data_IF_318831971600
#
_entry.id   IF_318831971600
#
_cell.length_a   1.000
_cell.length_b   1.000
_cell.length_c   1.000
_cell.angle_alpha   90.00
_cell.angle_beta   90.00
_cell.angle_gamma   90.00
#
_symmetry.space_group_name_H-M   'P 1'
#
loop_
_entity.id
_entity.type
_entity.pdbx_description
1 polymer ?
#
# COMPACT_ATOMS: atom_id res chain seq x y z
N UNK A 1 -3.63 10.02 -29.91
CA UNK A 1 -3.73 8.51 -28.54
C UNK A 1 -4.67 8.81 -27.76
N UNK A 2 -5.38 7.83 -28.26
CA UNK A 2 -6.51 7.48 -27.15
C UNK A 2 -6.67 6.73 -26.31
N UNK A 3 -5.36 5.73 -25.86
CA UNK A 3 -4.94 4.58 -24.68
C UNK A 3 -3.71 5.15 -23.62
N UNK A 4 -4.00 7.15 -24.24
CA UNK A 4 -2.86 7.50 -22.32
C UNK A 4 -3.80 7.37 -21.58
N UNK A 5 -4.67 7.78 -21.63
CA UNK A 5 -5.59 7.82 -20.22
C UNK A 5 -5.70 6.47 -19.34
N UNK A 6 -5.95 5.19 -20.23
CA UNK A 6 -6.35 4.65 -19.77
C UNK A 6 -4.90 3.60 -19.13
N UNK A 7 -3.65 3.66 -19.86
CA UNK A 7 -2.46 3.36 -19.57
C UNK A 7 -2.32 3.73 -18.45
N UNK A 8 -2.45 5.48 -18.41
CA UNK A 8 -2.06 6.69 -16.78
C UNK A 8 -2.98 5.53 -15.55
N UNK A 9 -4.11 5.12 -15.91
CA UNK A 9 -4.67 4.94 -14.56
C UNK A 9 -4.84 3.21 -14.30
N UNK A 10 -4.33 2.80 -15.56
CA UNK A 10 -3.79 0.76 -15.20
C UNK A 10 -2.49 0.87 -14.35
N UNK A 11 -1.56 2.04 -14.77
CA UNK A 11 -0.21 1.75 -14.25
C UNK A 11 -0.94 2.38 -12.25
N UNK A 12 -1.33 3.65 -12.26
CA UNK A 12 -1.81 3.95 -10.74
C UNK A 12 -2.25 2.83 -10.32
N UNK A 13 -3.35 2.20 -10.48
CA UNK A 13 -4.50 1.26 -9.86
C UNK A 13 -3.21 0.05 -9.80
N UNK A 14 -2.24 -0.22 -10.59
CA UNK A 14 -1.34 -1.33 -10.64
C UNK A 14 0.12 -0.80 -8.98
N UNK A 15 0.24 0.32 -9.43
CA UNK A 15 1.10 0.63 -7.77
C UNK A 15 0.40 0.57 -6.73
N UNK A 16 -1.29 1.39 -6.79
CA UNK A 16 -1.78 1.15 -5.61
C UNK A 16 -1.63 0.28 -5.18
N UNK A 17 -1.75 -1.51 -5.96
CA UNK A 17 -2.25 -2.73 -5.35
C UNK A 17 -0.96 -3.26 -5.23
N UNK A 18 0.77 -2.91 -5.82
CA UNK A 18 1.53 -3.14 -4.78
C UNK A 18 1.91 -2.62 -3.65
N UNK A 19 1.08 -1.41 -3.33
CA UNK A 19 1.67 -0.80 -2.29
C UNK A 19 0.97 -1.79 -0.85
N UNK A 20 0.15 -2.70 -1.68
CA UNK A 20 -0.59 -3.45 -0.32
C UNK A 20 -0.19 -5.01 -0.01
N UNK A 21 1.08 -5.08 -0.98
CA UNK A 21 1.77 -6.51 -1.34
C UNK A 21 2.34 -7.24 -0.03
N UNK A 22 1.85 -8.39 0.81
CA UNK A 22 2.21 -8.53 1.75
C UNK A 22 3.36 -9.70 1.47
N UNK A 23 2.31 -10.75 0.71
CA UNK A 23 3.81 -12.46 0.54
C UNK A 23 4.68 -12.07 -0.03
N UNK A 24 4.80 -11.49 -1.25
CA UNK A 24 5.53 -11.36 -2.07
C UNK A 24 6.98 -10.86 -1.03
N UNK A 25 6.18 -9.52 -0.62
CA UNK A 25 7.53 -8.50 0.31
C UNK A 25 8.52 -10.04 1.30
N UNK A 26 7.86 -9.98 1.83
CA UNK A 26 8.21 -11.19 2.91
C UNK A 26 8.55 -12.01 2.57
N UNK A 27 8.34 -12.96 2.08
CA UNK A 27 8.93 -14.12 1.22
C UNK A 27 10.29 -13.85 0.14
N UNK A 28 10.16 -12.68 -0.35
CA UNK A 28 11.68 -12.48 -1.44
C UNK A 28 12.32 -10.77 -0.85
N UNK A 29 11.75 -10.22 -0.39
CA UNK A 29 12.48 -8.68 0.21
C UNK A 29 12.77 -8.73 1.30
N UNK A 30 12.56 -10.15 2.25
CA UNK A 30 12.89 -10.54 3.50
C UNK A 30 12.21 -8.80 4.56
N UNK A 31 12.45 -9.33 5.67
CA UNK A 31 12.22 -7.79 6.59
C UNK A 31 13.01 -7.37 7.41
N UNK A 32 13.89 -6.60 7.09
CA UNK A 32 15.02 -5.88 7.86
C UNK A 32 14.59 -4.52 8.27
N UNK A 33 14.12 -4.32 9.30
CA UNK A 33 13.79 -3.20 10.19
C UNK A 33 15.11 -1.81 9.58
N UNK A 34 13.79 -0.92 9.23
CA UNK A 34 14.67 0.30 8.66
C UNK A 34 15.00 0.41 7.32
N UNK A 35 15.17 -1.06 6.91
CA UNK A 35 15.35 -0.92 5.42
C UNK A 35 14.71 -1.32 4.28
N UNK A 36 14.39 -2.45 4.49
CA UNK A 36 13.49 -3.30 3.88
C UNK A 36 11.96 -3.47 3.99
N UNK A 37 11.62 -3.51 4.97
CA UNK A 37 10.07 -3.37 5.86
C UNK A 37 9.91 -2.38 5.35
N UNK A 38 8.12 -3.17 4.72
CA UNK A 38 6.92 -2.30 4.70
C UNK A 38 6.28 -2.44 5.32
N UNK A 39 5.28 -0.91 5.40
CA UNK A 39 4.49 -0.79 6.64
C UNK A 39 3.41 -2.11 6.51
N UNK A 40 2.84 -3.02 5.85
CA UNK A 40 2.06 -4.25 6.10
C UNK A 40 3.14 -5.18 7.14
N UNK A 41 4.24 -5.11 6.72
CA UNK A 41 5.15 -6.17 7.19
C UNK A 41 5.35 -5.71 8.89
N UNK A 42 5.55 -4.52 8.72
CA UNK A 42 5.73 -3.58 10.15
C UNK A 42 4.39 -4.25 11.24
N UNK A 43 3.38 -3.75 10.88
CA UNK A 43 2.12 -3.90 10.99
C UNK A 43 1.84 -5.29 11.58
N UNK A 44 2.09 -6.21 10.79
CA UNK A 44 2.53 -8.30 11.09
C UNK A 44 3.14 -8.54 12.20
N UNK A 45 4.25 -7.63 12.26
CA UNK A 45 5.30 -7.82 13.33
C UNK A 45 4.84 -7.34 14.51
N UNK A 46 4.35 -6.08 14.78
CA UNK A 46 3.44 -5.20 15.52
C UNK A 46 2.66 -5.84 16.56
N UNK A 47 1.71 -6.19 15.40
CA UNK A 47 0.26 -7.24 15.90
C UNK A 47 0.80 -8.64 17.06
N UNK A 48 2.42 -9.20 16.88
CA UNK A 48 2.63 -10.03 18.16
C UNK A 48 3.21 -9.35 19.10
N UNK A 49 3.64 -7.70 19.22
CA UNK A 49 4.55 -7.24 20.07
C UNK A 49 3.85 -6.10 21.21
N UNK A 50 3.01 -5.31 20.13
CA UNK A 50 2.07 -3.71 20.65
C UNK A 50 1.19 -4.10 19.77
N UNK A 51 -0.10 -4.75 20.03
CA UNK A 51 -1.26 -4.74 19.04
C UNK A 51 -1.83 -3.25 19.41
N UNK A 52 -1.33 -1.80 20.08
CA UNK A 52 -2.05 -0.38 19.67
C UNK A 52 -1.01 -0.17 19.08
N UNK A 53 0.14 -0.40 19.05
CA UNK A 53 1.08 0.29 17.99
C UNK A 53 0.85 -0.23 16.19
N UNK A 54 0.44 -1.71 16.39
CA UNK A 54 -0.44 -2.20 15.40
C UNK A 54 -1.10 -1.59 14.79
N UNK A 55 -2.64 -1.30 15.37
CA UNK A 55 -3.24 -0.55 15.06
C UNK A 55 -3.54 0.64 14.28
N UNK A 56 -2.36 1.72 15.35
CA UNK A 56 -2.43 3.17 14.60
C UNK A 56 -1.65 2.80 13.31
N UNK A 57 -0.60 2.10 12.94
CA UNK A 57 -0.40 1.63 11.46
C UNK A 57 -0.96 1.19 10.91
N UNK A 58 -1.89 0.15 11.10
CA UNK A 58 -3.13 0.12 10.23
C UNK A 58 -4.02 1.12 9.92
N UNK A 59 -4.25 2.24 10.44
CA UNK A 59 -5.23 2.79 10.54
C UNK A 59 -4.51 4.01 9.59
N UNK A 60 -3.20 4.20 10.13
CA UNK A 60 -2.55 5.23 8.97
C UNK A 60 -2.47 4.82 7.33
N UNK A 61 -2.58 3.20 7.33
CA UNK A 61 -1.89 2.92 5.80
C UNK A 61 -3.71 2.74 5.14
N UNK A 62 -4.99 2.49 6.28
CA UNK A 62 -6.03 2.98 5.25
C UNK A 62 -6.36 3.90 5.21
N UNK A 63 -6.20 4.71 5.80
CA UNK A 63 -6.68 6.02 5.45
C UNK A 63 -5.36 6.50 4.39
N UNK A 64 -4.26 6.35 4.47
CA UNK A 64 -3.45 6.35 2.77
C UNK A 64 -4.22 5.85 1.31
N UNK A 65 -4.22 4.37 1.45
CA UNK A 65 -5.31 3.86 0.51
C UNK A 65 -6.28 4.36 0.01
N UNK A 66 -6.90 4.72 0.71
CA UNK A 66 -8.14 5.63 0.81
C UNK A 66 -7.81 7.06 -0.09
N UNK A 67 -6.96 7.57 0.49
CA UNK A 67 -6.58 9.02 -0.38
C UNK A 67 -5.60 8.63 -1.51
N UNK A 68 -5.46 7.53 -2.01
CA UNK A 68 -4.85 7.11 -3.17
C UNK A 68 -5.67 6.31 -3.87
N UNK A 69 -6.55 5.90 -3.24
CA UNK A 69 -7.97 5.20 -4.48
C UNK A 69 -8.76 6.50 -4.91
N UNK A 70 -9.10 7.39 -3.55
CA UNK A 70 -10.39 8.47 -3.87
C UNK A 70 -10.10 9.32 -5.62
N UNK A 71 -8.06 9.95 -5.11
CA UNK A 71 -7.14 10.76 -6.03
C UNK A 71 -7.47 10.15 -7.48
N UNK A 72 -7.28 8.80 -7.23
CA UNK A 72 -7.19 7.91 -8.65
C UNK A 72 -9.00 7.95 -9.39
N UNK A 73 -9.88 7.84 -8.76
CA UNK A 73 -10.91 7.55 -9.12
C UNK A 73 -11.55 9.26 -9.11
N UNK A 74 -10.96 10.20 -8.84
CA UNK A 74 -11.67 11.69 -8.93
C UNK A 74 -10.86 12.08 -10.19
N UNK A 75 -9.40 11.24 -10.24
CA UNK A 75 -9.11 12.07 -11.74
C UNK A 75 -9.32 10.95 -12.99
N UNK A 76 -9.89 9.61 -12.66
CA UNK A 76 -10.82 8.96 -13.82
C UNK A 76 -12.66 9.47 -14.13
N UNK A 77 -13.20 9.89 -13.21
CA UNK A 77 -14.60 10.54 -13.10
C UNK A 77 -14.72 12.33 -13.98
N UNK A 78 -13.54 12.50 -14.00
CA UNK A 78 -13.36 13.95 -14.69
C UNK A 78 -12.72 13.61 -16.27
#
# INVERSE_FOLDING_TARGET
>A
PQAVPALAAGVVLGWARALGEFGATVTFAGNLSGRTQTLPLAIFFELERDPEAAFSLSLVLVVVSLLVLTAARRAWVR
#
